data_IF_745557749988
#
_entry.id   IF_745557749988
#
_cell.length_a   1.000
_cell.length_b   1.000
_cell.length_c   1.000
_cell.angle_alpha   90.00
_cell.angle_beta   90.00
_cell.angle_gamma   90.00
#
_symmetry.space_group_name_H-M   'P 1'
#
loop_
_entity.id
_entity.type
_entity.pdbx_description
1 polymer ?
#
# COMPACT_ATOMS: atom_id res chain seq x y z
N UNK A 1 1.43 22.70 -24.15
CA UNK A 1 2.56 23.18 -23.36
C UNK A 1 2.46 22.19 -22.19
N UNK A 2 3.88 21.35 -22.18
CA UNK A 2 4.29 20.13 -20.83
C UNK A 2 4.15 18.43 -21.38
N UNK A 3 4.02 18.38 -22.84
CA UNK A 3 4.46 17.39 -23.17
C UNK A 3 5.31 17.09 -23.78
N UNK A 4 6.27 18.37 -24.26
CA UNK A 4 7.87 17.90 -24.96
C UNK A 4 8.78 17.53 -24.35
N UNK A 5 9.54 16.85 -24.90
CA UNK A 5 11.30 16.56 -24.38
C UNK A 5 11.78 17.65 -23.71
N UNK A 6 12.21 17.54 -22.45
CA UNK A 6 12.86 19.05 -21.79
C UNK A 6 11.92 19.91 -21.62
N UNK A 7 10.68 19.52 -20.94
CA UNK A 7 9.49 20.47 -20.72
C UNK A 7 9.41 20.11 -19.22
N UNK A 8 8.90 21.39 -18.67
CA UNK A 8 8.53 20.80 -17.35
C UNK A 8 6.84 20.57 -17.30
N UNK A 9 6.42 19.24 -16.71
CA UNK A 9 5.41 18.91 -16.80
C UNK A 9 4.21 19.53 -16.64
N UNK A 10 3.23 20.00 -17.17
CA UNK A 10 1.87 19.91 -16.79
C UNK A 10 0.86 19.54 -15.77
N UNK A 11 0.04 20.38 -15.24
CA UNK A 11 -0.61 19.87 -14.12
C UNK A 11 -1.66 18.40 -15.08
N UNK A 12 -1.90 18.44 -15.74
CA UNK A 12 -2.61 16.96 -16.43
C UNK A 12 -1.78 15.72 -16.39
N UNK A 13 -0.42 16.02 -16.00
CA UNK A 13 0.43 14.41 -16.03
C UNK A 13 0.69 14.20 -14.71
N UNK A 14 -0.13 14.60 -13.56
CA UNK A 14 -0.54 14.03 -12.77
C UNK A 14 -1.67 13.11 -12.49
N UNK A 15 -1.67 11.88 -12.42
CA UNK A 15 -3.03 11.14 -12.19
C UNK A 15 -2.89 10.77 -10.74
N UNK A 16 -4.77 10.76 -10.68
CA UNK A 16 -4.96 10.12 -9.30
C UNK A 16 -5.98 9.39 -9.14
N UNK A 17 -6.95 8.78 -8.16
CA UNK A 17 -7.53 8.25 -7.70
C UNK A 17 -7.95 8.97 -6.21
N UNK A 18 -8.83 9.38 -5.72
CA UNK A 18 -9.50 9.90 -4.33
C UNK A 18 -9.97 8.96 -3.70
N UNK A 19 -10.40 7.81 -3.73
CA UNK A 19 -11.36 7.04 -3.38
C UNK A 19 -10.73 6.24 -2.14
N UNK A 20 -11.36 5.11 -1.41
CA UNK A 20 -10.62 4.19 -0.68
C UNK A 20 -9.00 3.49 -0.44
N UNK A 21 -9.06 3.20 -1.87
CA UNK A 21 -8.15 2.91 -2.89
C UNK A 21 -7.38 4.16 -3.10
N UNK A 22 -6.43 4.79 -2.64
CA UNK A 22 -5.53 5.67 -3.04
C UNK A 22 -4.50 5.60 -4.11
N UNK A 23 -4.36 6.25 -4.45
CA UNK A 23 -3.02 6.29 -5.76
C UNK A 23 -3.17 7.63 -6.70
N UNK A 24 -1.28 7.80 -6.58
CA UNK A 24 -1.21 8.89 -7.48
C UNK A 24 -0.28 8.59 -8.24
N UNK A 25 0.06 8.91 -10.01
CA UNK A 25 1.05 9.11 -10.36
C UNK A 25 1.80 10.07 -11.17
N UNK A 26 3.12 10.17 -10.56
CA UNK A 26 3.81 10.89 -10.95
C UNK A 26 4.29 11.20 -12.32
N UNK A 27 4.46 12.55 -12.74
CA UNK A 27 5.32 12.29 -14.33
C UNK A 27 6.52 11.65 -14.81
N UNK A 28 7.22 11.04 -13.83
CA UNK A 28 8.30 10.11 -14.07
C UNK A 28 8.45 8.96 -13.70
N UNK A 29 7.08 8.55 -14.25
CA UNK A 29 5.85 7.51 -14.31
C UNK A 29 5.74 6.32 -12.85
N UNK A 30 6.78 7.01 -11.42
CA UNK A 30 6.79 7.13 -10.18
C UNK A 30 5.01 6.34 -9.73
N UNK A 31 4.12 5.52 -9.33
CA UNK A 31 3.15 5.26 -8.74
C UNK A 31 3.05 5.34 -7.55
N UNK A 32 2.55 5.95 -6.66
CA UNK A 32 2.57 5.52 -4.90
C UNK A 32 0.62 5.14 -4.82
N UNK A 33 0.46 4.32 -4.04
CA UNK A 33 -0.66 3.62 -3.55
C UNK A 33 -0.99 3.28 -2.11
N UNK A 34 -1.82 4.11 -1.78
CA UNK A 34 -2.21 4.02 -0.29
C UNK A 34 -3.70 3.13 0.14
N UNK A 35 -3.67 2.27 1.07
CA UNK A 35 -5.06 1.96 1.86
C UNK A 35 -5.08 1.70 3.71
N UNK A 36 -5.86 0.87 3.50
CA UNK A 36 -6.18 0.16 4.91
C UNK A 36 -6.86 -1.33 4.02
N UNK A 37 -6.01 -2.17 5.25
CA UNK A 37 -6.78 -3.83 4.89
C UNK A 37 -6.06 -4.74 6.15
N UNK A 38 -7.42 -5.44 6.57
CA UNK A 38 -7.16 -6.51 7.18
C UNK A 38 -6.06 -7.89 6.96
N UNK A 39 -4.94 -7.56 8.17
CA UNK A 39 -3.86 -8.86 8.00
C UNK A 39 -4.32 -9.95 8.15
N UNK A 40 -3.93 -10.99 7.74
CA UNK A 40 -3.96 -12.45 8.17
C UNK A 40 -3.23 -12.51 9.72
N UNK A 41 -3.50 -13.13 10.87
CA UNK A 41 -2.78 -13.32 11.80
C UNK A 41 -0.64 -14.67 11.16
N UNK A 42 -0.35 -14.20 12.29
CA UNK A 42 1.13 -14.93 12.03
C UNK A 42 1.41 -16.19 11.79
N UNK A 43 2.01 -16.69 11.05
CA UNK A 43 1.98 -17.80 9.72
C UNK A 43 0.60 -18.22 8.84
N UNK A 44 -0.20 -16.74 8.76
CA UNK A 44 -1.20 -17.12 7.65
C UNK A 44 -1.38 -15.92 6.97
N UNK A 45 -0.57 -15.22 6.31
CA UNK A 45 -1.03 -14.04 5.57
C UNK A 45 -2.28 -14.28 4.70
N UNK A 46 -2.38 -12.76 4.41
CA UNK A 46 -3.44 -12.87 3.23
C UNK A 46 -2.84 -11.72 2.10
N UNK A 47 -3.17 -12.07 0.92
CA UNK A 47 -3.03 -10.93 -0.17
C UNK A 47 -3.85 -10.15 -0.27
N UNK A 48 -3.09 -8.70 -0.42
CA UNK A 48 -3.79 -7.77 -0.44
C UNK A 48 -4.00 -6.99 -2.14
N UNK A 49 -4.95 -7.11 -2.43
CA UNK A 49 -5.03 -6.18 -3.87
C UNK A 49 -5.03 -4.91 -4.00
N UNK A 50 -3.67 -4.74 -4.65
CA UNK A 50 -3.36 -3.01 -5.12
C UNK A 50 -4.52 -2.40 -6.42
N UNK A 51 -4.53 -1.14 -5.90
CA UNK A 51 -5.55 -0.53 -6.42
C UNK A 51 -5.19 -0.27 -8.24
N UNK A 52 -4.00 -0.59 -8.50
CA UNK A 52 -3.47 -0.76 -10.11
C UNK A 52 -2.21 -2.09 -9.99
N UNK A 53 -2.07 -2.40 -10.99
CA UNK A 53 -0.73 -2.98 -11.19
C UNK A 53 0.58 -2.02 -11.19
N UNK A 54 1.30 -2.51 -10.34
CA UNK A 54 2.98 -2.09 -10.66
C UNK A 54 3.50 -2.95 -12.16
N UNK A 55 4.59 -1.91 -12.73
CA UNK A 55 5.12 -3.00 -13.78
C UNK A 55 5.85 -4.57 -13.56
N UNK A 56 6.39 -4.56 -12.30
CA UNK A 56 6.51 -5.87 -11.86
C UNK A 56 6.70 -6.38 -10.14
N UNK A 57 6.99 -6.77 -9.29
CA UNK A 57 7.13 -7.50 -8.00
C UNK A 57 8.51 -6.87 -7.19
N UNK A 58 9.37 -5.41 -7.84
CA UNK A 58 10.03 -4.68 -7.41
C UNK A 58 9.55 -3.55 -6.61
N UNK A 59 8.77 -3.19 -6.43
CA UNK A 59 7.90 -2.10 -5.54
C UNK A 59 8.11 -2.56 -3.84
N UNK A 60 8.17 -1.47 -3.29
CA UNK A 60 8.45 -1.41 -1.89
C UNK A 60 7.02 -1.59 -1.79
N UNK A 61 6.96 -1.58 0.08
CA UNK A 61 5.57 -1.84 0.72
C UNK A 61 5.61 -1.68 1.77
N UNK A 62 5.18 -0.68 3.01
CA UNK A 62 5.14 -1.10 4.57
C UNK A 62 3.74 -0.44 4.67
N UNK A 63 3.47 -0.70 5.82
CA UNK A 63 2.50 -1.53 6.68
C UNK A 63 2.64 -0.66 8.27
N UNK A 64 1.49 -0.16 8.70
CA UNK A 64 1.75 0.66 9.68
C UNK A 64 0.76 0.24 10.78
N UNK A 65 0.50 0.02 12.21
CA UNK A 65 -0.68 0.20 13.31
C UNK A 65 -1.10 1.68 13.28
N UNK A 66 -2.40 2.01 12.75
CA UNK A 66 -2.93 3.45 13.39
C UNK A 66 -4.11 3.30 14.51
N UNK A 67 -3.67 2.85 15.48
CA UNK A 67 -4.57 2.70 16.39
C UNK A 67 -4.10 3.11 18.37
N UNK A 68 -3.49 4.10 17.89
CA UNK A 68 -2.77 4.94 19.45
C UNK A 68 -4.64 5.52 19.80
N UNK A 69 -5.18 5.02 20.72
CA UNK A 69 -6.11 5.22 21.35
C UNK A 69 -5.94 4.81 22.85
N UNK A 70 -6.93 5.63 23.73
CA UNK A 70 -7.31 5.59 25.39
C UNK A 70 -7.70 3.84 25.20
N UNK A 71 -6.96 3.20 26.04
CA UNK A 71 -7.44 1.39 26.04
C UNK A 71 -7.01 0.75 25.24
N UNK A 72 -6.30 1.19 24.72
CA UNK A 72 -5.76 -0.07 23.79
C UNK A 72 -4.50 -0.28 24.43
N UNK A 73 -4.36 -1.68 24.70
CA UNK A 73 -3.51 -2.41 25.30
C UNK A 73 -2.73 -2.94 24.98
N UNK A 74 -2.05 -3.58 23.36
CA UNK A 74 -1.44 -4.38 22.30
C UNK A 74 -1.48 -3.46 21.89
N UNK A 75 -0.04 -3.48 20.91
CA UNK A 75 0.72 -2.85 19.47
C UNK A 75 0.75 -3.79 18.92
N UNK A 76 0.42 -3.91 17.10
CA UNK A 76 0.78 -4.82 16.54
C UNK A 76 1.70 -4.79 15.75
N UNK A 77 2.43 -5.45 15.03
CA UNK A 77 3.86 -5.05 14.04
C UNK A 77 3.00 -6.10 13.14
N UNK A 78 3.32 -5.93 12.02
CA UNK A 78 3.21 -6.23 10.36
C UNK A 78 4.31 -6.53 9.71
N UNK A 79 3.80 -7.44 9.00
CA UNK A 79 5.17 -7.99 7.81
C UNK A 79 4.49 -7.95 6.37
N UNK A 80 4.67 -6.86 5.76
CA UNK A 80 4.44 -6.77 4.30
C UNK A 80 5.08 -7.10 3.30
N UNK A 81 5.19 -7.93 1.88
CA UNK A 81 5.83 -8.41 1.00
C UNK A 81 5.23 -8.45 -0.11
N UNK A 82 5.65 -7.94 -1.43
CA UNK A 82 5.29 -8.14 -2.55
C UNK A 82 5.20 -9.57 -3.26
N UNK A 83 3.86 -9.72 -3.39
CA UNK A 83 4.21 -11.23 -4.10
C UNK A 83 3.63 -11.23 -5.72
N UNK A 84 2.90 -10.30 -6.27
CA UNK A 84 2.86 -10.13 -7.80
C UNK A 84 2.40 -8.75 -8.34
N UNK A 85 2.57 -8.30 -9.33
CA UNK A 85 2.62 -6.40 -9.41
C UNK A 85 1.48 -5.87 -9.29
N UNK A 86 0.21 -6.72 -8.89
CA UNK A 86 -1.16 -6.45 -8.33
C UNK A 86 -1.11 -6.75 -6.36
N UNK A 87 -0.37 -7.42 -6.42
CA UNK A 87 -0.64 -8.25 -4.93
C UNK A 87 0.51 -7.91 -3.61
N UNK A 88 0.53 -7.81 -2.27
CA UNK A 88 1.54 -7.76 -1.48
C UNK A 88 0.85 -9.06 -0.46
N UNK A 89 1.39 -9.35 0.30
CA UNK A 89 1.02 -10.50 0.93
C UNK A 89 1.03 -9.62 2.43
N UNK A 90 0.14 -9.71 3.40
CA UNK A 90 -0.03 -9.04 4.52
C UNK A 90 0.09 -9.44 6.36
N UNK A 91 0.86 -9.84 6.95
CA UNK A 91 0.32 -10.17 8.27
C UNK A 91 0.51 -9.66 9.62
N UNK A 92 -0.01 -10.15 10.29
CA UNK A 92 0.51 -9.36 11.47
C UNK A 92 1.46 -10.21 12.47
N UNK A 93 1.72 -9.40 14.02
CA UNK A 93 2.42 -10.25 14.92
C UNK A 93 1.17 -11.22 15.81
N UNK A 94 -0.09 -10.76 15.73
CA UNK A 94 -1.10 -11.61 16.39
C UNK A 94 -1.26 -13.42 16.32
N UNK A 95 -1.26 -13.78 17.39
CA UNK A 95 -1.36 -15.66 16.97
C UNK A 95 -2.43 -16.44 17.06
N UNK A 96 -3.66 -15.22 17.88
CA UNK A 96 -4.91 -15.67 17.53
C UNK A 96 -5.67 -15.67 16.56
N UNK A 97 -6.14 -16.96 15.72
CA UNK A 97 -7.18 -17.15 14.34
C UNK A 97 -8.65 -16.24 14.62
N UNK A 98 -8.81 -15.84 13.44
CA UNK A 98 -10.25 -14.90 13.61
C UNK A 98 -9.75 -13.63 14.19
N UNK A 99 -8.65 -12.99 14.32
CA UNK A 99 -8.58 -11.45 15.07
C UNK A 99 -7.57 -11.06 13.76
N UNK A 100 -8.23 -10.40 13.07
CA UNK A 100 -7.59 -9.52 11.99
C UNK A 100 -7.34 -8.17 11.62
N UNK A 101 -6.06 -7.46 12.33
CA UNK A 101 -6.26 -6.28 12.88
C UNK A 101 -5.87 -5.77 11.23
N UNK A 102 -6.17 -4.47 11.14
CA UNK A 102 -6.30 -3.19 10.42
C UNK A 102 -4.95 -2.62 10.28
N UNK A 103 -4.43 -2.92 8.85
CA UNK A 103 -3.29 -1.83 9.05
C UNK A 103 -3.04 -0.79 7.71
N UNK A 104 -2.65 0.60 7.59
CA UNK A 104 -2.66 1.65 6.75
C UNK A 104 -1.59 0.93 6.33
N UNK A 105 -1.44 1.12 4.98
CA UNK A 105 0.14 1.09 4.16
C UNK A 105 0.46 1.69 2.65
N UNK A 106 1.56 1.77 2.66
CA UNK A 106 1.87 2.90 1.35
C UNK A 106 3.06 1.65 0.53
N UNK A 107 2.45 1.65 -0.99
CA UNK A 107 3.19 0.88 -1.46
C UNK A 107 4.00 1.84 -2.94
N UNK A 108 4.96 1.56 -3.18
CA UNK A 108 5.94 2.72 -4.49
C UNK A 108 6.56 1.68 -5.27
N UNK A 109 5.94 2.12 -6.78
CA UNK A 109 6.59 1.26 -8.03
C UNK A 109 6.05 2.34 -8.62
N UNK A 110 6.25 1.52 -10.08
CA UNK A 110 6.18 2.66 -11.43
C UNK A 110 4.72 1.59 -12.32
#
# INVERSE_FOLDING_TARGET
>A
MGTGENQIPDMSAWKRNPSSNRWRKLPDGTIIQMGISASGPLGSPVNITLPISFSNTNYCVVASYDNARSGVSTMVSFAALPVSPSQFSLMSSVTEQGINPFAYWIAFGD
#
